data_IF_240374179286
#
_entry.id   IF_240374179286
#
_cell.length_a   1.000
_cell.length_b   1.000
_cell.length_c   1.000
_cell.angle_alpha   90.00
_cell.angle_beta   90.00
_cell.angle_gamma   90.00
#
_symmetry.space_group_name_H-M   'P 1'
#
loop_
_entity.id
_entity.type
_entity.pdbx_description
1 polymer ?
#
# COMPACT_ATOMS: atom_id res chain seq x y z
N UNK A 1 -12.18 29.86 1.36
CA UNK A 1 -11.06 29.06 1.61
C UNK A 1 -11.16 27.63 0.95
N UNK A 2 -11.04 27.09 -0.56
CA UNK A 2 -11.68 26.23 -0.97
C UNK A 2 -10.80 25.01 -0.37
N UNK A 3 -10.57 24.56 0.88
CA UNK A 3 -9.86 23.28 1.24
C UNK A 3 -10.65 22.04 1.25
N UNK A 4 -10.20 20.71 0.64
CA UNK A 4 -10.72 19.53 0.55
C UNK A 4 -11.36 19.14 1.90
N UNK A 5 -12.47 18.73 2.65
CA UNK A 5 -13.48 18.43 3.28
C UNK A 5 -12.05 17.16 3.68
N UNK A 6 -11.64 16.96 5.22
CA UNK A 6 -10.70 16.12 5.38
C UNK A 6 -11.78 15.18 7.06
N UNK A 7 -11.71 14.43 6.87
CA UNK A 7 -12.18 13.75 8.10
C UNK A 7 -11.14 13.71 9.38
N UNK A 8 -11.37 13.67 10.70
CA UNK A 8 -10.11 13.47 11.26
C UNK A 8 -10.11 12.21 11.12
N UNK A 9 -8.55 12.25 11.74
CA UNK A 9 -7.94 10.79 11.64
C UNK A 9 -7.33 10.55 13.33
N UNK A 10 -7.98 9.36 13.66
CA UNK A 10 -7.30 8.75 15.17
C UNK A 10 -6.07 8.32 15.02
N UNK A 11 -5.76 8.25 16.07
CA UNK A 11 -4.14 7.28 16.50
C UNK A 11 -4.54 5.98 16.77
N UNK A 12 -4.04 5.18 15.84
CA UNK A 12 -3.76 3.68 15.61
C UNK A 12 -2.37 3.28 16.22
N UNK A 13 -2.38 2.94 17.93
CA UNK A 13 -1.61 1.88 18.19
C UNK A 13 -0.69 1.01 17.11
N UNK A 14 -1.63 0.15 17.11
CA UNK A 14 -0.96 -1.33 16.19
C UNK A 14 -0.15 -0.68 14.56
N UNK A 15 -0.33 0.34 14.61
CA UNK A 15 0.19 0.84 12.94
C UNK A 15 0.90 2.00 13.04
N UNK A 16 2.12 1.95 12.69
CA UNK A 16 3.10 3.50 12.67
C UNK A 16 2.70 4.46 11.89
N UNK A 17 1.73 4.51 10.91
CA UNK A 17 1.41 5.43 9.96
C UNK A 17 0.31 6.33 10.37
N UNK A 18 -0.42 5.81 11.04
CA UNK A 18 -1.53 6.94 11.90
C UNK A 18 -0.70 8.43 12.61
N UNK A 19 -0.01 8.08 13.37
CA UNK A 19 0.32 9.33 13.40
C UNK A 19 1.52 10.25 12.61
N UNK A 20 2.42 9.64 11.54
CA UNK A 20 2.45 10.53 10.59
C UNK A 20 1.52 10.71 9.63
N UNK A 21 0.37 10.44 9.49
CA UNK A 21 -1.00 10.41 8.55
C UNK A 21 -1.37 12.10 9.34
N UNK A 22 -1.49 11.71 10.41
CA UNK A 22 -2.22 12.96 11.26
C UNK A 22 -1.33 14.41 10.90
N UNK A 23 0.00 13.81 11.08
CA UNK A 23 0.78 15.15 10.65
C UNK A 23 0.63 16.09 9.47
N UNK A 24 0.79 14.61 8.70
CA UNK A 24 0.55 15.64 6.82
C UNK A 24 -0.44 16.51 6.91
N UNK A 25 -1.95 15.72 7.81
CA UNK A 25 -3.10 16.50 7.51
C UNK A 25 -2.95 17.75 8.15
N UNK A 26 -2.13 17.94 9.22
CA UNK A 26 -2.51 19.33 10.43
C UNK A 26 -1.61 19.89 9.19
N UNK A 27 -0.39 19.80 8.74
CA UNK A 27 0.08 20.74 8.02
C UNK A 27 -0.27 21.06 6.53
N UNK A 28 -1.21 20.08 6.10
CA UNK A 28 -2.17 20.67 4.74
C UNK A 28 -3.08 21.44 5.06
N UNK A 29 -3.71 21.81 6.77
CA UNK A 29 -4.84 22.39 7.51
C UNK A 29 -3.79 22.85 7.65
N UNK A 30 -2.69 24.19 7.48
CA UNK A 30 -2.12 25.01 8.72
C UNK A 30 -2.49 26.17 8.85
N UNK A 31 -2.85 26.68 7.46
CA UNK A 31 -3.53 28.08 7.42
C UNK A 31 -4.85 28.42 8.29
N UNK A 32 -5.90 27.07 7.83
CA UNK A 32 -6.90 27.37 8.30
C UNK A 32 -6.79 27.28 9.76
N UNK A 33 -6.07 26.05 10.17
CA UNK A 33 -5.72 25.83 12.37
C UNK A 33 -5.25 27.16 12.80
N UNK A 34 -4.22 27.92 12.09
CA UNK A 34 -3.76 28.70 12.58
C UNK A 34 -4.56 30.25 12.15
N UNK A 35 -5.56 30.23 11.23
CA UNK A 35 -6.08 31.61 11.15
C UNK A 35 -7.42 31.50 12.33
N UNK A 36 -8.30 30.15 12.48
CA UNK A 36 -8.72 29.98 13.60
C UNK A 36 -8.34 29.41 15.35
N UNK A 37 -7.18 29.23 15.36
CA UNK A 37 -6.81 29.68 17.01
C UNK A 37 -6.45 31.28 16.70
N UNK A 38 -6.13 32.21 16.23
CA UNK A 38 -5.70 33.29 16.18
C UNK A 38 -7.30 34.18 16.49
N UNK A 39 -8.34 33.55 15.84
CA UNK A 39 -9.91 34.08 16.08
C UNK A 39 -10.17 33.34 17.44
N UNK A 40 -10.20 32.43 17.75
CA UNK A 40 -10.65 31.73 19.20
C UNK A 40 -9.77 31.93 20.10
N UNK A 41 -8.85 32.35 20.24
CA UNK A 41 -7.76 33.11 21.08
C UNK A 41 -7.99 32.34 22.69
N UNK A 42 -8.14 31.17 22.40
CA UNK A 42 -7.83 30.23 23.64
C UNK A 42 -6.32 30.38 24.54
N UNK A 43 -6.42 30.52 25.99
CA UNK A 43 -5.06 30.62 26.36
C UNK A 43 -4.93 28.87 26.68
N UNK A 44 -5.98 27.88 26.70
CA UNK A 44 -5.95 26.66 27.01
C UNK A 44 -5.35 25.56 25.91
N UNK A 45 -5.22 26.26 24.48
CA UNK A 45 -5.08 24.87 23.73
C UNK A 45 -3.29 24.98 23.71
N UNK A 46 -2.56 23.91 23.85
CA UNK A 46 -1.19 23.87 23.57
C UNK A 46 -0.90 24.21 22.07
N UNK A 47 -0.76 25.31 21.64
CA UNK A 47 -0.90 25.45 20.24
C UNK A 47 1.14 24.89 20.27
N UNK A 48 0.84 24.20 19.19
CA UNK A 48 2.47 24.07 17.79
C UNK A 48 3.14 25.81 18.07
N UNK A 49 3.98 25.65 18.71
CA UNK A 49 4.93 26.87 18.98
C UNK A 49 5.79 26.78 17.19
N UNK A 50 5.98 27.89 16.85
CA UNK A 50 6.75 28.41 15.89
C UNK A 50 7.62 27.28 15.23
N UNK A 51 8.65 26.95 16.35
CA UNK A 51 9.56 26.20 16.25
C UNK A 51 8.95 24.49 15.71
N UNK A 52 8.12 24.43 16.68
CA UNK A 52 7.08 22.98 16.04
C UNK A 52 7.03 23.06 14.64
N UNK A 53 6.16 23.96 14.08
CA UNK A 53 5.74 24.05 12.66
C UNK A 53 7.03 23.64 12.04
N UNK A 54 7.72 24.32 12.03
CA UNK A 54 9.35 24.45 11.39
C UNK A 54 9.72 22.63 11.85
N UNK A 55 10.21 21.78 12.45
CA UNK A 55 10.07 20.78 12.68
C UNK A 55 9.33 19.71 11.76
N UNK A 56 7.72 20.21 11.68
CA UNK A 56 6.73 19.50 10.59
C UNK A 56 7.09 19.65 9.39
N UNK A 57 7.49 20.92 8.78
CA UNK A 57 8.16 21.21 7.55
C UNK A 57 8.73 20.80 6.99
N UNK A 58 10.26 20.83 8.08
CA UNK A 58 11.03 20.22 7.48
C UNK A 58 11.41 19.04 7.01
N UNK A 59 10.34 18.12 7.84
CA UNK A 59 10.40 16.85 7.38
C UNK A 59 9.51 16.27 6.69
N UNK A 60 8.55 17.38 6.38
CA UNK A 60 8.16 17.54 5.01
C UNK A 60 8.60 17.83 3.08
N UNK A 61 9.46 18.61 3.34
CA UNK A 61 10.15 18.74 2.20
C UNK A 61 11.97 18.29 2.17
N UNK A 62 12.50 17.16 3.35
CA UNK A 62 13.29 16.54 3.58
C UNK A 62 13.18 15.48 3.04
N UNK A 63 12.85 14.55 3.03
CA UNK A 63 12.09 12.62 2.38
C UNK A 63 12.81 13.21 1.16
N UNK A 64 12.44 13.91 0.19
CA UNK A 64 13.01 13.86 -0.75
C UNK A 64 14.56 14.28 -1.02
N UNK A 65 15.02 14.64 -0.62
CA UNK A 65 16.38 15.62 -0.45
C UNK A 65 17.20 15.64 0.45
N UNK A 66 16.95 14.58 1.16
CA UNK A 66 18.04 14.36 2.35
C UNK A 66 18.02 13.37 2.96
N UNK A 67 17.74 12.12 1.52
CA UNK A 67 18.44 10.87 2.22
C UNK A 67 20.02 10.83 2.46
N UNK A 68 20.57 11.11 3.87
CA UNK A 68 22.31 11.47 4.25
C UNK A 68 22.51 9.99 2.95
N UNK A 69 24.30 10.72 2.91
CA UNK A 69 25.12 9.77 2.16
C UNK A 69 24.77 8.67 2.42
N UNK A 70 25.02 8.14 3.40
CA UNK A 70 25.42 6.66 4.26
C UNK A 70 23.85 5.91 3.89
N UNK A 71 22.49 6.71 3.94
CA UNK A 71 21.44 6.22 3.73
C UNK A 71 20.99 5.57 2.76
N UNK A 72 21.73 6.58 1.78
CA UNK A 72 21.86 6.50 0.13
C UNK A 72 22.64 4.87 -0.16
N UNK A 73 23.82 5.07 0.32
CA UNK A 73 24.62 3.78 0.15
C UNK A 73 23.80 2.54 0.67
N UNK A 74 23.38 2.41 1.85
CA UNK A 74 22.78 1.20 2.85
C UNK A 74 21.40 0.90 1.86
N UNK A 75 20.65 1.81 1.33
CA UNK A 75 19.39 1.61 0.18
C UNK A 75 20.12 0.42 -1.01
N UNK A 76 21.13 1.82 -1.86
CA UNK A 76 21.79 0.50 -2.74
C UNK A 76 22.06 -0.82 -2.16
N UNK A 77 23.26 -0.52 -1.75
CA UNK A 77 23.42 -2.15 -1.34
C UNK A 77 22.01 -3.27 -1.17
N UNK A 78 21.37 -2.98 -0.14
CA UNK A 78 20.25 -3.50 -0.08
C UNK A 78 19.60 -4.29 -1.33
N UNK A 79 19.34 -3.25 -1.86
CA UNK A 79 18.38 -3.17 -3.47
C UNK A 79 19.32 -3.98 -4.47
N UNK A 80 20.54 -4.02 -4.55
CA UNK A 80 21.52 -4.54 -5.19
C UNK A 80 21.16 -5.97 -4.77
N UNK A 81 21.83 -6.52 -3.41
CA UNK A 81 21.61 -7.85 -2.86
C UNK A 81 20.29 -8.43 -3.11
N UNK A 82 19.21 -7.71 -2.88
CA UNK A 82 17.51 -7.95 -3.08
C UNK A 82 17.59 -8.47 -4.33
N UNK A 83 17.68 -7.79 -5.53
CA UNK A 83 18.33 -8.18 -7.08
C UNK A 83 18.86 -9.66 -6.90
N UNK A 84 20.09 -9.17 -6.56
CA UNK A 84 20.69 -10.60 -7.01
C UNK A 84 20.53 -12.03 -6.25
N UNK A 85 20.00 -11.88 -5.33
CA UNK A 85 19.37 -12.89 -4.78
C UNK A 85 17.58 -13.10 -5.33
N UNK A 86 17.05 -12.52 -5.31
CA UNK A 86 15.78 -12.55 -5.65
C UNK A 86 15.27 -12.37 -7.37
N UNK A 87 15.83 -11.92 -8.02
CA UNK A 87 15.23 -11.27 -9.18
C UNK A 87 14.90 -12.47 -10.28
N UNK A 88 15.18 -13.74 -10.27
CA UNK A 88 14.95 -15.09 -10.79
C UNK A 88 14.33 -16.13 -10.03
N UNK A 89 13.56 -15.27 -8.86
CA UNK A 89 12.63 -16.15 -8.22
C UNK A 89 11.07 -16.22 -8.83
N UNK A 90 10.80 -15.33 -9.60
CA UNK A 90 9.67 -15.35 -10.71
C UNK A 90 9.77 -16.06 -11.40
N UNK A 91 11.07 -16.39 -12.15
CA UNK A 91 11.39 -17.30 -13.49
C UNK A 91 10.71 -18.96 -13.48
N UNK A 92 10.95 -18.95 -11.96
CA UNK A 92 11.06 -20.59 -11.13
C UNK A 92 9.46 -20.84 -11.32
N UNK A 93 8.90 -21.85 -12.12
CA UNK A 93 7.05 -22.19 -12.32
C UNK A 93 6.45 -22.75 -11.36
N UNK A 94 7.43 -23.31 -10.45
CA UNK A 94 6.72 -23.67 -8.87
C UNK A 94 6.14 -22.34 -8.11
N UNK A 95 7.07 -21.56 -7.59
CA UNK A 95 7.42 -20.54 -7.03
C UNK A 95 5.90 -19.67 -7.21
N UNK A 96 6.20 -18.96 -9.22
CA UNK A 96 5.64 -18.44 -9.64
C UNK A 96 4.39 -19.00 -9.40
N UNK A 97 3.81 -20.35 -9.57
CA UNK A 97 2.79 -20.42 -9.29
C UNK A 97 1.76 -20.84 -8.14
N UNK A 98 2.61 -21.05 -7.01
CA UNK A 98 2.12 -21.01 -6.15
C UNK A 98 1.76 -19.50 -4.87
N UNK A 99 2.77 -18.19 -5.27
CA UNK A 99 3.26 -17.05 -5.24
C UNK A 99 1.48 -16.40 -6.21
N UNK A 100 1.08 -17.00 -7.13
CA UNK A 100 -0.14 -16.67 -7.88
C UNK A 100 -1.69 -16.81 -7.38
N UNK A 101 -1.26 -18.44 -6.94
CA UNK A 101 -2.38 -19.46 -6.09
C UNK A 101 -2.58 -18.30 -4.31
N UNK A 102 -1.44 -17.67 -4.18
CA UNK A 102 -1.95 -16.87 -2.83
C UNK A 102 -2.54 -16.06 -2.65
N UNK A 103 -3.53 -15.73 -2.09
CA UNK A 103 -4.45 -14.76 -2.31
C UNK A 103 -4.11 -13.25 -1.79
N UNK A 104 -3.30 -13.14 -0.77
CA UNK A 104 -2.47 -11.67 -0.53
C UNK A 104 -2.02 -11.19 -1.43
N UNK A 105 -0.89 -12.36 -2.60
CA UNK A 105 -0.29 -11.84 -3.50
C UNK A 105 -0.79 -11.41 -5.07
N UNK A 106 -1.45 -12.87 -5.61
CA UNK A 106 -1.80 -12.92 -6.78
C UNK A 106 -1.15 -11.96 -7.87
N UNK A 107 -1.38 -11.83 -8.67
CA UNK A 107 -0.60 -10.75 -9.28
C UNK A 107 0.16 -9.58 -9.29
N UNK A 108 -0.08 -8.70 -7.74
CA UNK A 108 0.86 -7.97 -7.07
C UNK A 108 2.11 -8.30 -6.72
N UNK A 109 2.35 -9.22 -6.67
CA UNK A 109 3.85 -10.32 -6.20
C UNK A 109 4.62 -10.37 -7.12
N UNK A 110 4.34 -10.02 -8.50
CA UNK A 110 5.25 -9.83 -9.40
C UNK A 110 5.51 -8.54 -10.27
N UNK A 111 6.99 -8.54 -10.04
CA UNK A 111 8.01 -6.96 -10.80
C UNK A 111 7.21 -6.98 -12.54
N UNK A 112 7.25 -7.94 -12.82
CA UNK A 112 6.93 -8.09 -14.29
C UNK A 112 5.50 -8.84 -14.53
N UNK A 113 5.06 -8.06 -15.44
CA UNK A 113 3.31 -8.61 -16.01
C UNK A 113 3.34 -10.03 -16.67
N UNK A 114 4.54 -10.00 -17.50
CA UNK A 114 4.80 -10.73 -18.32
C UNK A 114 5.10 -12.65 -17.42
N UNK A 115 5.81 -12.47 -16.44
CA UNK A 115 5.99 -13.37 -15.44
C UNK A 115 4.77 -14.18 -15.36
N UNK A 116 4.06 -13.16 -14.42
CA UNK A 116 2.44 -13.59 -14.16
C UNK A 116 1.54 -14.13 -14.91
N UNK A 117 1.56 -13.48 -16.51
CA UNK A 117 0.93 -14.14 -17.88
C UNK A 117 1.62 -15.58 -17.71
N UNK A 118 3.02 -16.00 -18.33
CA UNK A 118 3.71 -17.25 -17.85
C UNK A 118 3.15 -17.88 -17.34
N UNK A 119 2.77 -17.92 -15.86
CA UNK A 119 2.80 -18.59 -14.69
C UNK A 119 1.08 -19.06 -14.72
N UNK A 120 0.45 -17.92 -15.17
CA UNK A 120 -1.23 -17.94 -15.39
C UNK A 120 -1.86 -19.43 -16.42
N UNK A 121 -1.06 -18.90 -17.77
CA UNK A 121 -0.75 -19.59 -19.24
C UNK A 121 -0.46 -21.21 -18.58
N UNK A 122 0.93 -21.43 -17.79
CA UNK A 122 1.11 -22.70 -17.24
C UNK A 122 0.27 -23.54 -16.75
N UNK A 123 -0.53 -22.58 -15.60
CA UNK A 123 -1.67 -23.43 -14.80
C UNK A 123 -2.99 -23.97 -15.30
N UNK A 124 -3.19 -23.26 -16.73
CA UNK A 124 -4.36 -23.15 -17.29
C UNK A 124 -4.49 -24.14 -18.68
N UNK A 125 -2.69 -24.66 -18.61
CA UNK A 125 -2.20 -25.81 -19.57
C UNK A 125 -1.88 -27.03 -18.75
N UNK A 126 -2.02 -26.96 -17.25
CA UNK A 126 -2.08 -28.50 -16.59
C UNK A 126 -3.20 -28.84 -16.48
N UNK A 127 -4.34 -29.03 -17.07
CA UNK A 127 -5.28 -29.92 -16.86
C UNK A 127 -5.27 -30.88 -17.69
N UNK A 128 -3.91 -31.03 -18.48
CA UNK A 128 -3.76 -32.39 -18.59
C UNK A 128 -2.85 -33.11 -18.12
N UNK A 129 -3.02 -33.46 -16.99
CA UNK A 129 -1.97 -34.48 -15.91
C UNK A 129 -2.98 -35.53 -15.53
N UNK A 130 -3.21 -36.61 -16.17
CA UNK A 130 -3.45 -38.09 -16.30
C UNK A 130 -4.45 -38.23 -15.13
N UNK A 131 -5.61 -38.49 -15.12
CA UNK A 131 -6.98 -38.51 -14.64
C UNK A 131 -6.89 -40.46 -14.77
N UNK A 132 -6.09 -40.76 -13.67
CA UNK A 132 -6.53 -42.30 -13.12
C UNK A 132 -6.94 -42.23 -11.96
N UNK A 133 -8.35 -41.65 -11.84
CA UNK A 133 -9.24 -41.79 -10.51
C UNK A 133 -9.41 -40.06 -10.05
N UNK A 134 -10.54 -39.61 -10.74
CA UNK A 134 -11.95 -39.54 -9.81
C UNK A 134 -12.65 -39.00 -10.87
N UNK A 135 -13.82 -39.63 -11.27
CA UNK A 135 -15.15 -38.81 -12.10
C UNK A 135 -16.00 -38.07 -10.94
N UNK A 136 -16.15 -37.17 -11.36
CA UNK A 136 -17.38 -36.39 -11.51
C UNK A 136 -16.96 -35.39 -12.15
N UNK A 137 -17.00 -34.46 -12.90
CA UNK A 137 -16.83 -33.32 -13.99
C UNK A 137 -18.46 -32.64 -13.87
N UNK A 138 -18.78 -31.38 -13.29
CA UNK A 138 -19.33 -30.26 -13.79
C UNK A 138 -18.42 -29.32 -13.99
N UNK A 139 -17.97 -28.50 -14.97
CA UNK A 139 -18.20 -27.71 -15.43
C UNK A 139 -17.68 -25.77 -14.85
N UNK A 140 -17.01 -24.93 -14.88
CA UNK A 140 -16.74 -24.12 -15.96
C UNK A 140 -15.19 -23.50 -15.03
N UNK A 141 -14.29 -23.95 -16.04
CA UNK A 141 -12.91 -23.38 -15.94
C UNK A 141 -12.89 -21.92 -16.34
N UNK A 142 -13.51 -21.07 -16.58
CA UNK A 142 -13.26 -19.44 -17.28
C UNK A 142 -13.25 -18.57 -16.31
N UNK A 143 -13.39 -19.04 -14.68
CA UNK A 143 -14.11 -17.79 -13.49
C UNK A 143 -13.52 -18.04 -12.34
N UNK A 144 -11.98 -18.99 -11.71
CA UNK A 144 -11.64 -19.22 -10.90
C UNK A 144 -11.03 -17.73 -9.99
N UNK A 145 -11.04 -16.65 -11.12
CA UNK A 145 -9.97 -15.54 -10.05
C UNK A 145 -11.28 -14.38 -10.68
N UNK A 146 -12.07 -14.41 -11.51
CA UNK A 146 -13.40 -13.42 -12.15
C UNK A 146 -14.19 -12.59 -10.88
N UNK A 147 -14.61 -13.42 -9.91
CA UNK A 147 -15.54 -13.31 -8.56
C UNK A 147 -14.20 -12.68 -7.53
N UNK A 148 -13.06 -12.97 -7.82
CA UNK A 148 -12.20 -12.29 -6.63
C UNK A 148 -11.44 -10.99 -7.14
N UNK A 149 -11.38 -10.82 -8.57
CA UNK A 149 -10.57 -9.32 -9.13
C UNK A 149 -11.52 -8.35 -9.10
N UNK A 150 -12.90 -8.67 -9.51
CA UNK A 150 -14.51 -7.95 -9.43
C UNK A 150 -14.40 -6.97 -7.74
N UNK A 151 -13.96 -7.46 -7.22
CA UNK A 151 -13.86 -6.75 -5.67
C UNK A 151 -12.50 -5.40 -5.64
N UNK A 152 -11.79 -5.37 -5.89
CA UNK A 152 -10.85 -4.20 -6.00
C UNK A 152 -11.25 -2.74 -6.87
N UNK A 153 -12.26 -2.82 -7.40
CA UNK A 153 -12.83 -1.36 -7.77
C UNK A 153 -14.40 -0.73 -6.80
N UNK A 154 -13.45 -1.10 -5.74
CA UNK A 154 -14.38 0.03 -4.44
C UNK A 154 -13.04 -0.04 -3.46
N UNK A 155 -12.49 1.03 -3.37
CA UNK A 155 -11.82 2.14 -2.53
C UNK A 155 -13.24 1.79 -1.70
N UNK A 156 -13.06 1.13 0.27
CA UNK A 156 -13.49 1.10 1.04
C UNK A 156 -14.38 2.51 1.30
N UNK A 157 -15.54 3.00 0.67
CA UNK A 157 -16.59 3.60 1.34
C UNK A 157 -16.72 3.23 2.88
N UNK A 158 -15.87 3.87 3.54
CA UNK A 158 -16.77 3.53 5.27
C UNK A 158 -18.26 3.70 4.90
N UNK A 159 -18.71 3.11 4.99
CA UNK A 159 -20.45 2.82 5.44
C UNK A 159 -20.50 3.59 6.86
N UNK A 160 -21.77 4.90 6.59
CA UNK A 160 -21.88 5.27 7.74
C UNK A 160 -23.19 4.08 7.94
N UNK A 161 -22.57 3.60 9.81
CA UNK A 161 -23.18 3.47 10.65
C UNK A 161 -24.02 4.63 11.22
N UNK A 162 -25.65 4.58 10.83
CA UNK A 162 -26.10 5.61 11.34
C UNK A 162 -25.96 4.86 12.77
N UNK A 163 -25.47 5.97 13.51
CA UNK A 163 -26.54 6.02 15.16
C UNK A 163 -25.92 7.23 16.01
#
# INVERSE_FOLDING_TARGET
MGLPQLKLKQDVVACWNSTYDMLARIFKMKDAVVSTLAILSHEQVNILTPTDWTIVEKRHSNIDSTVLPELREMIQILTAQLTTRFNTIEDNELIAQATLLDPRFKKYAFSDTNKTDKACASLSGSEQVSAATIQNASASTSSLWKNFDKKDLGHPQIQQRQE
#
